data_IF_898067393922
#
_entry.id   IF_898067393922
#
_cell.length_a   1.000
_cell.length_b   1.000
_cell.length_c   1.000
_cell.angle_alpha   90.00
_cell.angle_beta   90.00
_cell.angle_gamma   90.00
#
_symmetry.space_group_name_H-M   'P 1'
#
loop_
_entity.id
_entity.type
_entity.pdbx_description
1 polymer ?
#
# COMPACT_ATOMS: atom_id res chain seq x y z
N UNK A 1 63.69 -12.78 82.16
CA UNK A 1 62.83 -11.35 81.90
C UNK A 1 63.33 -10.30 83.00
N UNK A 2 63.84 -9.45 82.35
CA UNK A 2 64.18 -8.76 82.72
C UNK A 2 62.87 -7.44 83.02
N UNK A 3 62.82 -6.62 84.06
CA UNK A 3 62.35 -5.54 84.40
C UNK A 3 61.87 -4.93 82.97
N UNK A 4 63.38 -4.35 82.49
CA UNK A 4 63.28 -3.24 81.11
C UNK A 4 62.44 -4.17 80.30
N UNK A 5 62.12 -5.76 79.63
CA UNK A 5 61.82 -6.35 78.71
C UNK A 5 60.72 -6.12 78.89
N UNK A 6 60.11 -5.91 80.22
CA UNK A 6 58.41 -5.87 80.31
C UNK A 6 57.83 -4.23 80.12
N UNK A 7 58.83 -3.60 80.32
CA UNK A 7 58.36 -1.98 80.23
C UNK A 7 58.46 -1.90 78.72
N UNK A 8 59.41 -2.43 77.59
CA UNK A 8 59.59 -2.43 76.15
C UNK A 8 57.88 -2.82 75.92
N UNK A 9 57.87 -4.21 76.13
CA UNK A 9 56.59 -4.81 75.63
C UNK A 9 55.24 -4.13 75.69
N UNK A 10 54.77 -2.99 76.82
CA UNK A 10 53.64 -2.23 76.98
C UNK A 10 54.04 -1.45 76.47
N UNK A 11 55.03 -0.52 76.08
CA UNK A 11 55.42 0.35 75.41
C UNK A 11 54.99 0.36 73.69
N UNK A 12 55.35 -1.07 73.69
CA UNK A 12 55.12 -1.44 71.60
C UNK A 12 53.49 -1.96 71.72
N UNK A 13 53.06 -2.52 72.75
CA UNK A 13 51.44 -2.53 73.09
C UNK A 13 50.38 -1.31 72.43
N UNK A 14 50.83 -0.22 73.86
CA UNK A 14 50.55 1.05 73.25
C UNK A 14 50.53 2.01 72.54
N UNK A 15 51.76 1.56 71.73
CA UNK A 15 52.20 2.58 70.34
C UNK A 15 51.05 1.73 69.39
N UNK A 16 51.21 0.17 69.11
CA UNK A 16 50.28 -0.24 68.51
C UNK A 16 48.83 -0.24 68.54
N UNK A 17 48.28 -0.06 69.51
CA UNK A 17 47.15 0.57 70.12
C UNK A 17 46.52 1.96 69.80
N UNK A 18 47.81 2.81 69.81
CA UNK A 18 47.28 4.07 69.44
C UNK A 18 47.06 4.19 67.92
N UNK A 19 48.28 3.29 66.91
CA UNK A 19 48.35 3.48 65.61
C UNK A 19 46.92 2.81 64.93
N UNK A 20 46.38 1.72 65.78
CA UNK A 20 45.09 1.44 65.44
C UNK A 20 44.09 2.67 65.70
N UNK A 21 43.85 3.38 66.58
CA UNK A 21 43.22 4.42 66.86
C UNK A 21 43.11 5.55 65.55
N UNK A 22 44.33 5.86 65.37
CA UNK A 22 44.75 6.95 64.07
C UNK A 22 44.49 6.39 63.22
N UNK A 23 44.71 5.70 62.16
CA UNK A 23 44.16 4.42 61.37
C UNK A 23 42.94 4.52 61.15
N UNK A 24 42.70 4.00 61.96
CA UNK A 24 40.82 3.14 62.35
C UNK A 24 40.05 4.44 62.30
N UNK A 25 40.34 5.89 62.26
CA UNK A 25 39.49 6.55 62.11
C UNK A 25 39.25 7.58 60.76
N UNK A 26 40.65 8.14 60.56
CA UNK A 26 40.02 8.71 58.90
C UNK A 26 40.41 8.13 57.79
N UNK A 27 40.49 6.59 57.89
CA UNK A 27 40.67 6.05 56.40
C UNK A 27 38.91 5.83 55.67
N UNK A 28 37.75 6.01 56.09
CA UNK A 28 36.65 5.88 55.87
C UNK A 28 36.01 7.15 55.05
N UNK A 29 37.08 8.12 54.99
CA UNK A 29 36.81 9.61 54.36
C UNK A 29 37.76 9.41 53.24
N UNK A 30 38.82 9.21 53.29
CA UNK A 30 39.45 9.25 52.13
C UNK A 30 39.45 8.09 51.00
N UNK A 31 38.81 6.89 51.40
CA UNK A 31 38.25 5.91 50.97
C UNK A 31 36.98 6.32 49.99
N UNK A 32 36.04 7.21 50.26
CA UNK A 32 34.64 7.71 50.00
C UNK A 32 35.27 9.00 48.88
N UNK A 33 36.16 9.73 49.14
CA UNK A 33 37.02 10.64 48.42
C UNK A 33 37.42 10.47 46.96
N UNK A 34 38.84 8.65 46.88
CA UNK A 34 38.98 8.81 46.02
C UNK A 34 37.78 8.04 45.15
N UNK A 35 36.96 7.17 45.90
CA UNK A 35 35.78 6.70 45.39
C UNK A 35 34.99 7.34 44.41
N UNK A 36 34.79 8.66 44.69
CA UNK A 36 34.02 9.52 43.86
C UNK A 36 34.60 10.18 42.97
N UNK A 37 36.10 10.32 42.96
CA UNK A 37 37.05 10.98 41.86
C UNK A 37 37.17 9.85 41.14
N UNK A 38 37.31 8.41 41.40
CA UNK A 38 38.02 7.97 40.31
C UNK A 38 36.59 7.29 39.85
N UNK A 39 35.10 7.53 40.26
CA UNK A 39 34.06 7.29 39.34
C UNK A 39 33.35 8.33 38.44
N UNK A 40 33.70 9.89 38.89
CA UNK A 40 33.60 11.23 37.68
C UNK A 40 34.71 11.00 36.70
N UNK A 41 36.02 10.36 36.89
CA UNK A 41 36.76 10.38 35.95
C UNK A 41 36.53 8.85 34.96
N UNK A 42 36.23 7.90 35.33
CA UNK A 42 35.53 6.66 34.28
C UNK A 42 34.04 7.04 34.01
N UNK A 43 33.49 8.13 34.48
CA UNK A 43 32.34 8.72 34.09
C UNK A 43 32.76 9.49 32.71
N UNK A 44 33.77 10.36 32.50
CA UNK A 44 34.34 11.10 31.90
C UNK A 44 35.14 10.21 30.87
N UNK A 45 35.72 9.66 30.94
CA UNK A 45 36.55 8.55 30.09
C UNK A 45 35.35 8.06 29.06
N UNK A 46 34.14 7.38 30.12
CA UNK A 46 32.81 6.66 28.72
C UNK A 46 32.53 7.57 28.45
N UNK A 47 32.18 8.55 28.80
CA UNK A 47 31.17 9.94 28.08
C UNK A 47 31.92 9.99 26.75
N UNK A 48 33.36 10.03 26.91
CA UNK A 48 34.16 10.47 25.67
C UNK A 48 34.04 9.31 24.91
N UNK A 49 34.39 8.07 25.37
CA UNK A 49 34.38 6.92 24.26
C UNK A 49 32.77 6.71 23.77
N UNK A 50 32.10 6.76 24.56
CA UNK A 50 30.83 6.70 23.86
C UNK A 50 30.38 8.04 22.91
N UNK A 51 31.29 9.25 22.97
CA UNK A 51 30.50 9.83 22.16
C UNK A 51 30.85 9.84 20.92
N UNK A 52 32.42 9.21 20.59
CA UNK A 52 33.36 8.90 19.71
C UNK A 52 32.46 7.56 19.11
N UNK A 53 31.84 6.44 19.74
CA UNK A 53 31.38 5.65 19.39
C UNK A 53 29.92 5.51 18.77
N UNK A 54 29.51 6.53 19.22
CA UNK A 54 28.11 7.48 18.50
C UNK A 54 28.04 8.01 17.61
N UNK A 55 29.41 8.30 16.83
CA UNK A 55 29.87 9.28 15.51
C UNK A 55 30.14 8.24 14.91
N UNK A 56 30.97 7.19 15.04
CA UNK A 56 31.56 5.60 14.29
C UNK A 56 29.92 4.58 13.74
N UNK A 57 28.90 4.81 14.90
CA UNK A 57 27.94 4.33 14.70
C UNK A 57 27.10 5.19 13.93
N UNK A 58 27.22 6.42 13.72
CA UNK A 58 26.37 7.52 12.50
C UNK A 58 26.82 6.89 11.38
N UNK A 59 27.93 7.53 11.42
CA UNK A 59 28.88 7.01 10.01
C UNK A 59 28.37 6.06 9.03
N UNK A 60 28.45 5.01 10.15
CA UNK A 60 28.23 3.33 9.94
C UNK A 60 26.71 3.27 9.24
N UNK A 61 25.70 3.97 10.19
CA UNK A 61 24.42 3.92 9.51
C UNK A 61 24.18 4.49 8.49
N UNK A 62 24.88 5.70 8.61
CA UNK A 62 24.34 6.47 7.04
C UNK A 62 25.05 5.91 5.77
N UNK A 63 26.01 5.10 5.92
CA UNK A 63 26.57 4.35 5.19
C UNK A 63 25.75 3.39 4.58
N UNK A 64 25.08 2.39 5.36
CA UNK A 64 24.19 1.79 5.05
C UNK A 64 22.97 1.63 5.18
N UNK A 65 22.09 3.21 5.31
CA UNK A 65 20.94 3.85 5.11
C UNK A 65 21.05 4.05 3.18
N UNK A 66 22.25 4.64 3.55
CA UNK A 66 22.92 5.09 1.34
C UNK A 66 23.12 3.89 0.71
N UNK A 67 23.73 2.84 1.12
CA UNK A 67 22.91 1.32 0.24
C UNK A 67 21.85 0.88 0.01
N UNK A 68 21.48 0.96 1.42
CA UNK A 68 19.86 0.74 1.28
C UNK A 68 19.22 1.34 0.53
N UNK A 69 19.58 2.56 0.34
CA UNK A 69 18.49 3.40 -0.56
C UNK A 69 18.86 3.11 -2.03
N UNK A 70 19.86 3.23 -2.58
CA UNK A 70 20.88 2.80 -3.38
C UNK A 70 20.34 1.51 -4.37
N UNK A 71 20.39 0.53 -3.32
CA UNK A 71 19.61 -0.67 -3.26
C UNK A 71 18.31 -1.24 -3.96
N UNK A 72 17.71 -0.33 -3.17
CA UNK A 72 16.06 -0.11 -2.92
C UNK A 72 15.87 0.75 -4.40
N UNK A 73 16.14 1.64 -4.47
CA UNK A 73 16.14 2.42 -5.99
C UNK A 73 16.31 1.57 -7.16
N UNK A 74 17.27 0.90 -7.19
CA UNK A 74 17.70 0.00 -8.24
C UNK A 74 17.14 -1.23 -8.31
N UNK A 75 16.56 -2.28 -7.50
CA UNK A 75 15.66 -2.85 -7.60
C UNK A 75 14.50 -2.27 -7.83
N UNK A 76 13.88 -1.30 -7.60
CA UNK A 76 12.48 -0.40 -7.64
C UNK A 76 12.81 0.11 -9.45
N UNK A 77 13.70 0.83 -9.75
CA UNK A 77 13.83 0.61 -10.97
C UNK A 77 13.90 -0.76 -12.36
N UNK A 78 13.85 -1.99 -11.81
CA UNK A 78 14.24 -3.39 -12.53
C UNK A 78 12.51 -3.89 -12.58
N UNK A 79 12.04 -3.54 -11.63
CA UNK A 79 10.63 -3.86 -10.68
C UNK A 79 9.87 -3.02 -11.68
N UNK A 80 9.80 -2.05 -11.46
CA UNK A 80 9.03 -0.55 -12.71
C UNK A 80 9.08 -0.70 -14.10
N UNK A 81 10.20 -0.89 -14.83
CA UNK A 81 10.22 -1.13 -16.00
C UNK A 81 9.81 -2.47 -16.36
N UNK A 82 10.09 -3.82 -15.58
CA UNK A 82 9.63 -5.05 -15.92
C UNK A 82 7.77 -4.78 -16.01
N UNK A 83 7.38 -3.95 -14.74
CA UNK A 83 5.72 -3.93 -15.01
C UNK A 83 5.51 -2.88 -16.02
N UNK A 84 6.08 -1.76 -16.33
CA UNK A 84 5.77 -0.99 -17.45
C UNK A 84 5.51 -1.51 -18.60
N UNK A 85 6.49 -2.39 -18.96
CA UNK A 85 6.67 -3.58 -20.17
C UNK A 85 5.36 -4.74 -19.89
N UNK A 86 5.29 -5.47 -18.92
CA UNK A 86 4.04 -6.57 -19.04
C UNK A 86 2.59 -5.39 -19.60
N UNK A 87 2.37 -4.42 -18.55
CA UNK A 87 1.51 -3.32 -18.41
C UNK A 87 0.85 -2.70 -20.53
N UNK A 88 2.20 -2.52 -20.76
CA UNK A 88 2.28 -2.29 -22.34
C UNK A 88 1.52 -3.70 -22.81
N UNK A 89 2.51 -4.39 -23.08
CA UNK A 89 2.27 -6.28 -23.59
C UNK A 89 0.49 -6.26 -23.29
N UNK A 90 -0.12 -5.81 -21.85
CA UNK A 90 -1.21 -6.14 -21.45
C UNK A 90 -2.45 -4.93 -22.41
N UNK A 91 -1.28 -3.73 -22.60
CA UNK A 91 -2.72 -2.56 -23.23
C UNK A 91 -2.65 -2.99 -24.82
N UNK A 92 -1.75 -3.45 -25.13
CA UNK A 92 -1.72 -3.66 -27.08
C UNK A 92 -2.51 -4.78 -26.85
N UNK A 93 -2.70 -5.61 -26.14
CA UNK A 93 -4.02 -6.91 -26.17
C UNK A 93 -5.41 -6.29 -26.19
N UNK A 94 -5.08 -5.59 -25.06
CA UNK A 94 -6.89 -5.16 -24.77
C UNK A 94 -7.05 -4.22 -26.05
N UNK A 95 -6.31 -3.14 -26.31
CA UNK A 95 -6.25 -2.45 -27.29
C UNK A 95 -7.24 -3.35 -28.73
N UNK A 96 -6.35 -4.00 -29.07
CA UNK A 96 -6.60 -5.46 -30.46
C UNK A 96 -7.81 -5.82 -30.18
N UNK A 97 -8.18 -6.00 -29.11
CA UNK A 97 -9.65 -6.72 -28.31
C UNK A 97 -10.53 -5.79 -28.61
N UNK A 98 -10.56 -4.44 -27.75
CA UNK A 98 -11.64 -3.23 -28.20
C UNK A 98 -12.00 -2.95 -29.83
N UNK A 99 -10.26 -2.89 -30.88
CA UNK A 99 -10.30 -3.00 -32.01
C UNK A 99 -11.16 -3.58 -32.91
N UNK A 100 -11.06 -5.28 -32.60
CA UNK A 100 -11.73 -6.47 -32.90
C UNK A 100 -13.17 -6.45 -32.28
N UNK A 101 -13.71 -6.02 -31.51
CA UNK A 101 -14.66 -5.76 -30.62
C UNK A 101 -15.63 -4.38 -31.65
N UNK A 102 -15.18 -3.36 -31.12
CA UNK A 102 -15.26 -2.10 -32.21
C UNK A 102 -15.93 -2.49 -33.74
N UNK A 103 -15.12 -3.40 -34.16
CA UNK A 103 -15.11 -3.80 -35.90
C UNK A 103 -16.42 -4.97 -36.14
N UNK A 104 -16.43 -5.54 -34.80
CA UNK A 104 -17.72 -6.28 -35.18
C UNK A 104 -18.99 -6.02 -34.90
N UNK A 105 -18.86 -4.53 -33.67
CA UNK A 105 -20.14 -3.46 -33.39
C UNK A 105 -20.66 -2.86 -34.77
N UNK A 106 -19.56 -2.41 -35.62
CA UNK A 106 -20.10 -1.93 -36.94
C UNK A 106 -20.16 -2.80 -37.98
N UNK A 107 -19.35 -4.57 -37.64
CA UNK A 107 -20.03 -4.95 -39.02
C UNK A 107 -21.76 -5.50 -38.61
N UNK A 108 -22.05 -5.34 -36.98
CA UNK A 108 -23.58 -5.87 -37.07
C UNK A 108 -24.24 -4.64 -37.30
N UNK A 109 -23.83 -3.48 -37.45
CA UNK A 109 -24.47 -2.12 -37.43
C UNK A 109 -24.87 -1.60 -39.00
N UNK A 110 -23.55 -2.37 -40.16
CA UNK A 110 -24.31 -2.45 -40.89
C UNK A 110 -25.00 -3.66 -41.48
N UNK A 111 -25.12 -4.52 -41.67
CA UNK A 111 -25.68 -5.58 -41.41
C UNK A 111 -27.21 -5.49 -41.09
N UNK A 112 -27.22 -4.40 -40.36
CA UNK A 112 -28.45 -4.41 -39.84
C UNK A 112 -29.28 -3.33 -40.77
N UNK A 113 -28.29 -2.55 -41.00
CA UNK A 113 -29.01 -1.42 -42.07
C UNK A 113 -28.85 -1.61 -43.44
N UNK A 114 -28.24 -2.81 -43.91
CA UNK A 114 -28.53 -3.57 -45.06
C UNK A 114 -29.71 -4.32 -45.30
N UNK A 115 -30.08 -5.09 -43.92
CA UNK A 115 -31.18 -5.75 -43.69
C UNK A 115 -32.63 -5.02 -43.64
N UNK A 116 -32.40 -3.62 -43.18
CA UNK A 116 -33.43 -2.52 -43.33
C UNK A 116 -33.48 -2.69 -44.89
N UNK A 117 -32.45 -1.81 -45.49
CA UNK A 117 -33.09 -1.84 -46.98
C UNK A 117 -33.82 -2.93 -47.70
N UNK A 118 -32.92 -3.76 -47.13
CA UNK A 118 -34.20 -5.00 -48.21
C UNK A 118 -34.88 -5.21 -47.53
N UNK A 119 -35.71 -5.39 -46.33
CA UNK A 119 -36.36 -5.03 -46.25
C UNK A 119 -37.84 -3.84 -46.72
N UNK A 120 -37.22 -2.86 -46.57
CA UNK A 120 -37.54 -1.86 -47.25
C UNK A 120 -38.10 -1.76 -48.86
N UNK A 121 -36.67 -2.76 -49.67
CA UNK A 121 -37.08 -3.18 -51.19
C UNK A 121 -38.30 -4.04 -51.05
N UNK A 122 -38.19 -5.31 -50.17
CA UNK A 122 -39.46 -6.02 -50.21
C UNK A 122 -40.29 -5.76 -49.69
N UNK A 123 -41.26 -4.61 -48.70
CA UNK A 123 -41.95 -4.05 -48.81
C UNK A 123 -42.32 -3.26 -49.93
N UNK A 124 -41.64 -2.30 -50.60
CA UNK A 124 -41.74 -1.95 -51.71
C UNK A 124 -42.11 -2.37 -52.97
N UNK A 125 -42.07 -3.40 -53.23
CA UNK A 125 -41.68 -4.40 -54.37
C UNK A 125 -43.02 -4.99 -53.91
N UNK A 126 -43.90 -5.66 -52.89
CA UNK A 126 -44.69 -5.89 -52.76
C UNK A 126 -45.85 -4.74 -52.72
N UNK A 127 -45.75 -3.57 -52.15
CA UNK A 127 -46.69 -2.42 -52.89
C UNK A 127 -46.90 -2.40 -54.16
N UNK A 128 -46.13 -2.30 -55.17
CA UNK A 128 -46.17 -2.44 -56.39
C UNK A 128 -46.50 -3.55 -57.30
N UNK A 129 -46.27 -4.46 -56.36
CA UNK A 129 -46.96 -5.95 -57.09
C UNK A 129 -48.53 -5.84 -56.56
N UNK A 130 -48.78 -5.02 -55.86
CA UNK A 130 -50.16 -5.04 -55.12
C UNK A 130 -50.45 -3.96 -55.96
N UNK A 131 -50.16 -2.99 -56.67
CA UNK A 131 -50.41 -1.68 -57.79
C UNK A 131 -51.64 -2.37 -58.90
N UNK A 132 -52.47 -3.10 -58.10
CA UNK A 132 -54.20 -3.40 -58.90
C UNK A 132 -55.47 -3.55 -57.89
N UNK A 133 -55.54 -3.21 -56.36
CA UNK A 133 -56.25 -2.62 -55.74
C UNK A 133 -56.33 -1.91 -55.01
N UNK A 134 -57.19 -0.47 -54.80
CA UNK A 134 -57.03 0.64 -54.38
C UNK A 134 -57.98 0.16 -52.60
N UNK A 135 -57.62 1.54 -52.21
CA UNK A 135 -58.15 1.75 -50.93
C UNK A 135 -57.13 1.07 -49.50
N UNK A 136 -57.50 2.26 -48.35
CA UNK A 136 -57.17 1.91 -46.96
C UNK A 136 -55.91 2.07 -46.75
N UNK A 137 -55.48 3.16 -45.88
CA UNK A 137 -54.99 3.74 -44.83
C UNK A 137 -54.64 3.39 -43.65
N UNK A 138 -53.92 4.81 -43.17
CA UNK A 138 -53.43 4.74 -41.91
C UNK A 138 -52.32 4.09 -41.53
N UNK A 139 -50.97 4.62 -41.00
CA UNK A 139 -50.00 4.56 -40.05
C UNK A 139 -49.03 3.62 -39.84
N UNK A 140 -47.90 4.16 -40.49
CA UNK A 140 -47.43 4.08 -38.80
C UNK A 140 -46.12 4.97 -39.15
N UNK A 141 -46.08 5.78 -38.80
CA UNK A 141 -45.11 7.22 -38.00
C UNK A 141 -44.65 7.01 -36.64
N UNK A 142 -43.29 6.41 -36.82
CA UNK A 142 -42.03 6.34 -35.88
C UNK A 142 -41.21 7.36 -35.94
N UNK A 143 -41.27 8.85 -35.84
CA UNK A 143 -40.52 10.08 -36.46
C UNK A 143 -39.76 9.54 -34.88
N UNK A 144 -38.61 9.64 -35.35
CA UNK A 144 -37.15 9.65 -33.98
C UNK A 144 -36.06 9.87 -34.95
N UNK A 145 -36.15 11.45 -35.52
CA UNK A 145 -34.96 12.05 -35.77
C UNK A 145 -33.72 12.10 -34.45
N UNK A 146 -32.85 11.15 -34.41
CA UNK A 146 -31.43 11.48 -33.79
C UNK A 146 -30.42 12.08 -35.09
N UNK A 147 -30.41 13.45 -34.40
CA UNK A 147 -29.77 14.11 -35.29
C UNK A 147 -28.12 13.97 -35.13
N UNK A 148 -27.43 13.89 -36.15
CA UNK A 148 -26.23 14.49 -36.35
C UNK A 148 -25.47 14.89 -34.79
N UNK A 149 -24.14 13.63 -34.77
CA UNK A 149 -23.03 13.92 -33.94
C UNK A 149 -21.96 13.56 -34.74
N UNK A 150 -22.06 14.39 -35.98
CA UNK A 150 -20.86 14.40 -36.78
C UNK A 150 -19.46 15.37 -37.59
N UNK A 151 -18.74 15.54 -36.28
CA UNK A 151 -17.65 16.68 -36.23
C UNK A 151 -16.68 16.58 -35.58
N UNK A 152 -15.75 14.96 -35.45
CA UNK A 152 -14.24 15.47 -35.49
C UNK A 152 -13.21 14.70 -35.90
N UNK A 153 -12.55 14.79 -36.80
CA UNK A 153 -11.61 14.21 -37.81
C UNK A 153 -10.48 14.91 -36.71
N UNK A 154 -9.31 13.56 -36.86
CA UNK A 154 -7.99 13.61 -36.47
C UNK A 154 -7.36 14.62 -35.43
N UNK A 155 -6.52 14.01 -34.81
CA UNK A 155 -5.54 14.27 -34.08
C UNK A 155 -5.59 14.30 -32.35
N UNK A 156 -4.85 12.91 -32.21
CA UNK A 156 -3.65 13.01 -31.22
C UNK A 156 -3.76 12.68 -29.56
N UNK A 157 -3.37 11.49 -28.71
CA UNK A 157 -2.91 11.92 -27.30
C UNK A 157 -3.81 11.97 -26.10
N UNK A 158 -3.21 10.86 -25.46
CA UNK A 158 -3.54 10.58 -23.98
C UNK A 158 -4.59 10.78 -23.28
N UNK A 159 -4.87 9.34 -22.58
CA UNK A 159 -5.26 9.00 -21.16
C UNK A 159 -6.26 9.24 -20.18
N UNK A 160 -6.77 8.12 -19.81
CA UNK A 160 -7.93 8.18 -18.45
C UNK A 160 -9.52 8.23 -18.78
N UNK A 161 -10.54 7.68 -18.52
CA UNK A 161 -10.78 6.81 -17.31
C UNK A 161 -11.30 5.40 -17.59
N UNK A 162 -11.99 4.84 -16.51
CA UNK A 162 -12.95 3.26 -16.74
C UNK A 162 -13.94 3.28 -16.32
N UNK A 163 -14.56 2.07 -16.19
CA UNK A 163 -15.54 1.49 -16.17
C UNK A 163 -16.72 1.23 -17.06
N UNK A 164 -17.46 0.56 -17.00
CA UNK A 164 -18.13 -0.98 -16.22
C UNK A 164 -18.05 -1.83 -17.01
N UNK A 165 -18.12 -3.19 -16.10
CA UNK A 165 -19.35 -4.56 -16.03
C UNK A 165 -19.75 -4.86 -17.66
N UNK A 166 -20.41 -6.15 -18.60
CA UNK A 166 -19.78 -7.43 -17.86
C UNK A 166 -20.57 -8.44 -18.72
N UNK A 167 -20.37 -10.04 -18.47
CA UNK A 167 -19.26 -10.60 -17.66
C UNK A 167 -19.70 -12.32 -18.78
N UNK A 168 -18.50 -13.11 -18.40
CA UNK A 168 -18.58 -14.82 -19.03
C UNK A 168 -18.11 -14.98 -20.51
N UNK A 169 -17.60 -16.05 -20.71
CA UNK A 169 -17.32 -17.17 -19.99
C UNK A 169 -16.23 -17.99 -21.27
N UNK A 170 -15.03 -18.29 -21.29
CA UNK A 170 -15.02 -20.44 -20.55
C UNK A 170 -13.89 -20.59 -20.88
N UNK A 171 -12.92 -20.87 -19.85
CA UNK A 171 -11.82 -22.08 -19.85
C UNK A 171 -10.16 -21.68 -19.88
N UNK A 172 -9.18 -22.33 -19.17
CA UNK A 172 -8.20 -23.21 -18.67
C UNK A 172 -7.01 -22.78 -19.33
N UNK A 173 -5.99 -22.56 -18.25
CA UNK A 173 -4.30 -22.54 -18.35
C UNK A 173 -4.18 -22.23 -16.93
N UNK A 174 -3.70 -23.33 -15.81
CA UNK A 174 -3.30 -22.92 -14.82
C UNK A 174 -1.75 -22.76 -14.24
N UNK A 175 -1.41 -21.54 -13.94
CA UNK A 175 -0.27 -21.17 -13.42
C UNK A 175 -0.68 -20.42 -12.02
N UNK A 176 0.62 -21.40 -10.72
CA UNK A 176 -0.54 -20.34 -10.02
C UNK A 176 1.09 -19.93 -9.04
N UNK A 177 0.59 -18.51 -9.02
CA UNK A 177 1.56 -17.04 -8.50
C UNK A 177 1.15 -17.01 -7.48
N UNK A 178 1.97 -17.05 -6.11
CA UNK A 178 1.91 -15.97 -4.59
C UNK A 178 1.23 -14.71 -4.88
N UNK A 179 0.25 -14.04 -4.13
CA UNK A 179 -0.22 -13.16 -4.12
C UNK A 179 0.40 -12.51 -3.14
N UNK A 180 2.03 -12.05 -2.84
CA UNK A 180 2.08 -11.35 -1.37
C UNK A 180 1.84 -9.07 -2.06
N UNK A 181 0.87 -9.11 -1.47
CA UNK A 181 0.36 -7.77 -1.72
C UNK A 181 1.30 -6.86 -0.66
N UNK A 182 2.61 -5.66 -1.35
CA UNK A 182 2.67 -4.74 -0.71
C UNK A 182 1.82 -3.84 -0.41
N UNK A 183 1.38 -3.86 0.72
CA UNK A 183 0.29 -3.37 1.37
C UNK A 183 0.74 -2.08 1.80
N UNK A 184 1.04 -0.86 1.01
CA UNK A 184 1.53 0.88 0.90
C UNK A 184 0.45 1.69 1.74
N UNK A 185 -0.26 1.16 2.41
CA UNK A 185 -0.85 2.40 2.97
C UNK A 185 -0.97 2.50 4.80
N UNK A 186 -0.74 3.44 5.19
CA UNK A 186 -0.78 3.88 6.86
C UNK A 186 -1.81 4.79 7.21
N UNK A 187 -3.20 3.98 7.24
CA UNK A 187 -4.09 4.45 8.20
C UNK A 187 -5.05 3.34 8.64
N UNK A 188 -4.77 2.37 8.03
CA UNK A 188 -5.39 1.17 8.08
C UNK A 188 -6.30 0.62 9.33
N UNK A 189 -6.52 1.53 10.53
CA UNK A 189 -7.18 1.49 11.70
C UNK A 189 -8.37 1.98 11.63
N UNK A 190 -8.46 3.05 11.20
CA UNK A 190 -9.87 4.18 11.80
C UNK A 190 -10.52 3.62 10.66
N UNK A 191 -10.57 3.18 9.59
CA UNK A 191 -11.74 2.75 8.59
C UNK A 191 -12.34 1.92 8.99
N UNK A 192 -11.87 0.73 9.73
CA UNK A 192 -12.06 -0.43 9.79
C UNK A 192 -13.15 -0.85 11.05
N UNK A 193 -13.06 0.63 12.43
CA UNK A 193 -13.95 0.40 13.22
C UNK A 193 -14.68 0.92 12.77
N UNK A 194 -14.76 2.03 12.02
CA UNK A 194 -15.87 3.12 11.07
C UNK A 194 -16.74 2.01 10.32
N UNK A 195 -16.90 0.93 9.72
CA UNK A 195 -16.97 0.19 9.02
C UNK A 195 -17.96 -0.48 9.81
N UNK A 196 -17.74 -1.28 11.00
CA UNK A 196 -18.77 -1.50 11.92
C UNK A 196 -19.04 -0.53 12.42
N UNK A 197 -19.34 0.34 12.97
CA UNK A 197 -20.17 1.36 13.44
C UNK A 197 -21.07 1.90 12.56
N UNK A 198 -21.15 1.98 10.96
CA UNK A 198 -22.03 2.10 10.17
C UNK A 198 -23.01 0.62 10.00
N UNK A 199 -22.18 -0.24 9.67
CA UNK A 199 -22.98 -1.55 9.69
C UNK A 199 -23.76 -1.79 10.74
N UNK A 200 -23.30 -1.66 11.96
CA UNK A 200 -23.89 -1.87 13.42
C UNK A 200 -25.29 -0.21 13.07
N UNK A 201 -25.06 0.53 12.40
CA UNK A 201 -26.51 1.57 12.48
C UNK A 201 -27.40 0.98 11.16
N UNK A 202 -27.00 -0.35 10.62
CA UNK A 202 -27.71 -0.52 9.39
C UNK A 202 -28.32 -0.28 8.48
N UNK A 203 -26.75 0.52 7.68
CA UNK A 203 -26.40 1.72 6.72
C UNK A 203 -26.04 0.15 5.79
N UNK A 204 -26.53 0.09 4.46
CA UNK A 204 -25.66 -0.38 3.28
C UNK A 204 -24.38 -0.30 2.94
N UNK A 205 -23.60 -1.48 2.75
CA UNK A 205 -22.48 -1.85 2.75
C UNK A 205 -22.37 -0.58 1.56
N UNK A 206 -22.56 -0.19 0.51
CA UNK A 206 -22.70 0.20 -0.60
C UNK A 206 -22.75 1.81 -0.46
N UNK A 207 -23.59 2.30 0.25
CA UNK A 207 -23.42 3.75 1.02
C UNK A 207 -22.19 3.88 2.38
N UNK A 208 -21.98 2.17 2.87
CA UNK A 208 -20.51 2.66 3.97
C UNK A 208 -19.55 3.02 3.04
N UNK A 209 -19.50 2.27 1.83
CA UNK A 209 -18.13 2.26 0.67
C UNK A 209 -18.22 3.77 -0.01
N UNK A 210 -19.54 4.43 -0.38
CA UNK A 210 -19.55 5.74 -1.08
C UNK A 210 -18.94 7.10 0.17
N UNK A 211 -19.46 6.88 1.72
CA UNK A 211 -19.48 7.78 2.76
C UNK A 211 -17.88 7.44 3.45
N UNK A 212 -16.88 6.41 3.29
CA UNK A 212 -15.84 6.31 3.20
C UNK A 212 -15.10 6.84 1.89
N UNK A 213 -15.20 6.59 1.14
CA UNK A 213 -14.39 6.45 -0.26
C UNK A 213 -14.15 4.91 -0.36
N UNK A 214 -14.50 4.09 -0.04
CA UNK A 214 -13.60 2.54 -0.12
C UNK A 214 -14.28 2.01 -1.39
N UNK A 215 -13.87 0.99 -1.62
CA UNK A 215 -14.31 -0.46 -2.45
C UNK A 215 -15.69 -1.33 -1.75
N UNK A 216 -17.19 -1.22 -2.23
CA UNK A 216 -17.61 -2.06 -1.98
C UNK A 216 -17.30 -3.49 -1.20
N UNK A 217 -16.09 -4.27 -2.10
CA UNK A 217 -15.80 -5.40 -1.49
C UNK A 217 -14.95 -5.12 -0.53
N UNK A 218 -14.11 -4.24 -0.07
CA UNK A 218 -13.80 -4.43 1.49
C UNK A 218 -14.27 -3.85 2.17
N UNK A 219 -15.19 -3.21 1.91
CA UNK A 219 -16.64 -2.92 3.03
C UNK A 219 -16.79 -4.01 3.99
N UNK A 220 -17.53 -5.28 2.74
CA UNK A 220 -17.91 -6.27 2.76
C UNK A 220 -17.06 -7.29 3.69
N UNK A 221 -15.44 -7.07 2.55
CA UNK A 221 -14.62 -8.32 3.76
C UNK A 221 -14.15 -7.66 5.24
N UNK A 222 -14.33 -6.83 5.45
CA UNK A 222 -14.30 -6.18 7.14
C UNK A 222 -15.51 -6.50 7.52
N UNK A 223 -16.85 -6.22 7.03
CA UNK A 223 -17.62 -7.32 7.87
C UNK A 223 -17.91 -8.67 8.03
N UNK A 224 -17.47 -9.44 6.97
CA UNK A 224 -17.42 -11.19 6.82
C UNK A 224 -16.73 -11.37 7.57
N UNK A 225 -15.30 -11.01 7.96
CA UNK A 225 -14.42 -11.20 8.78
C UNK A 225 -14.81 -10.79 10.30
N UNK A 226 -15.32 -9.97 10.82
CA UNK A 226 -15.59 -9.39 11.89
C UNK A 226 -16.66 -9.96 12.73
N UNK A 227 -17.52 -9.88 11.63
CA UNK A 227 -19.07 -10.85 11.94
C UNK A 227 -19.63 -12.31 11.55
N UNK A 228 -18.67 -12.78 10.76
CA UNK A 228 -18.40 -14.31 10.72
C UNK A 228 -17.72 -15.25 11.66
N UNK A 229 -16.80 -14.74 12.76
CA UNK A 229 -16.44 -15.46 13.69
C UNK A 229 -17.33 -15.20 14.62
N UNK A 230 -18.07 -15.83 15.17
CA UNK A 230 -19.40 -16.27 15.69
C UNK A 230 -19.96 -17.66 15.51
#
# INVERSE_FOLDING_TARGET
MTTLEIVLLILGIAIFVLSFFVFGGNSRQDLTEIREEVKEEVRQAVNVQMAEAGRRWEDTLREKAEDAVNNTERELSKVSNEKIMAVSEYSDTVLAEIDKNHKEAMFLYDMLNDKHKDIGRTIDLATDFKGLDDIAEETFETNTPVAEVSAYEEASAETQTADSNSVKETKSGTLQMNQTDISFMQDGGNNNERILELHKQGKSNVSIAKELGLGVGEVKLVIDLFEGMK
#
